data_IF_292495500046
#
_entry.id   IF_292495500046
#
_cell.length_a   1.000
_cell.length_b   1.000
_cell.length_c   1.000
_cell.angle_alpha   90.00
_cell.angle_beta   90.00
_cell.angle_gamma   90.00
#
_symmetry.space_group_name_H-M   'P 1'
#
loop_
_entity.id
_entity.type
_entity.pdbx_description
1 polymer ?
#
# COMPACT_ATOMS: atom_id res chain seq x y z
N UNK A 1 -9.11 3.01 -7.73
CA UNK A 1 -8.34 3.93 -9.33
C UNK A 1 -7.77 2.66 -10.18
N UNK A 2 -7.95 2.58 -10.90
CA UNK A 2 -7.07 2.10 -12.33
C UNK A 2 -5.70 2.20 -12.14
N UNK A 3 -5.06 0.23 -12.58
CA UNK A 3 -3.64 0.55 -12.25
C UNK A 3 -3.03 1.72 -13.59
N UNK A 4 -3.19 1.39 -14.62
CA UNK A 4 -2.48 1.99 -15.90
C UNK A 4 -2.79 3.52 -15.08
N UNK A 5 -3.16 4.02 -14.32
CA UNK A 5 -3.31 5.49 -14.37
C UNK A 5 -1.93 6.01 -13.66
N UNK A 6 -1.31 5.13 -12.92
CA UNK A 6 0.35 5.35 -12.09
C UNK A 6 1.68 5.86 -13.37
N UNK A 7 1.48 5.27 -14.51
CA UNK A 7 2.01 5.86 -16.07
C UNK A 7 2.11 7.69 -16.18
N UNK A 8 0.24 8.03 -16.41
CA UNK A 8 0.41 9.19 -16.33
C UNK A 8 0.89 10.02 -14.65
N UNK A 9 0.61 9.76 -13.57
CA UNK A 9 1.15 10.16 -12.60
C UNK A 9 2.65 10.57 -12.59
N UNK A 10 3.35 9.09 -13.00
CA UNK A 10 4.87 9.41 -13.11
C UNK A 10 5.34 10.37 -14.02
N UNK A 11 4.77 11.12 -15.05
CA UNK A 11 4.84 12.18 -16.23
C UNK A 11 4.68 13.51 -15.39
N UNK A 12 4.06 13.66 -14.01
CA UNK A 12 3.35 14.68 -13.37
C UNK A 12 5.13 15.13 -12.99
N UNK A 13 6.11 14.87 -12.94
CA UNK A 13 7.60 15.08 -12.31
C UNK A 13 8.47 14.09 -12.97
N UNK A 14 10.03 15.12 -13.10
CA UNK A 14 10.92 14.16 -13.93
C UNK A 14 11.74 13.62 -13.04
N UNK A 15 11.73 13.72 -11.76
CA UNK A 15 12.44 13.24 -10.61
C UNK A 15 11.31 13.80 -9.53
N UNK A 16 11.38 12.02 -8.94
CA UNK A 16 10.31 12.21 -7.69
C UNK A 16 11.33 11.90 -5.89
N UNK A 17 12.71 11.74 -6.46
CA UNK A 17 13.30 12.70 -5.16
C UNK A 17 12.87 13.21 -3.76
N UNK A 18 12.79 12.97 -2.78
CA UNK A 18 12.43 13.08 -1.01
C UNK A 18 10.74 13.25 -1.39
N UNK A 19 10.00 12.70 -2.14
CA UNK A 19 8.69 12.03 -2.27
C UNK A 19 8.77 10.61 -1.67
N UNK A 20 8.05 10.51 -0.64
CA UNK A 20 7.17 9.49 -0.65
C UNK A 20 5.84 9.01 -1.20
N UNK A 21 5.89 8.17 -2.13
CA UNK A 21 4.26 7.84 -2.80
C UNK A 21 3.80 6.66 -2.87
N UNK A 22 2.36 6.88 -2.15
CA UNK A 22 1.42 5.81 -1.46
C UNK A 22 0.67 5.46 -2.69
N UNK A 23 0.98 3.97 -3.19
CA UNK A 23 0.45 2.85 -3.87
C UNK A 23 -0.68 2.42 -3.36
N UNK A 24 -2.02 2.85 -3.81
CA UNK A 24 -3.41 2.24 -3.21
C UNK A 24 -3.97 1.23 -4.83
N UNK A 25 -3.44 1.22 -5.59
CA UNK A 25 -3.65 0.48 -6.79
C UNK A 25 -4.10 -1.00 -6.22
N UNK A 26 -4.47 -1.81 -7.53
CA UNK A 26 -4.79 -3.54 -7.46
C UNK A 26 -4.53 -3.71 -9.09
N UNK A 27 -3.22 -4.43 -8.99
CA UNK A 27 -2.75 -4.59 -10.64
C UNK A 27 -3.84 -6.33 -10.62
N UNK A 28 -5.02 -5.91 -10.99
CA UNK A 28 -5.94 -7.24 -11.01
C UNK A 28 -5.92 -8.11 -11.74
N UNK A 29 -4.57 -8.80 -12.07
CA UNK A 29 -4.45 -10.35 -13.22
C UNK A 29 -3.29 -11.02 -11.80
N UNK A 30 -3.30 -11.95 -12.12
CA UNK A 30 -2.64 -12.82 -11.22
C UNK A 30 -1.63 -13.52 -12.20
N UNK A 31 -1.06 -12.67 -13.53
CA UNK A 31 -0.25 -13.05 -14.45
C UNK A 31 0.84 -11.86 -14.07
N UNK A 32 1.78 -11.95 -13.45
CA UNK A 32 3.42 -10.79 -13.33
C UNK A 32 4.31 -10.67 -14.53
N UNK A 33 3.55 -11.62 -15.46
CA UNK A 33 4.68 -11.52 -16.58
C UNK A 33 4.75 -9.87 -17.50
N UNK A 34 3.82 -9.61 -17.55
CA UNK A 34 3.74 -8.22 -18.01
C UNK A 34 4.52 -7.04 -17.00
N UNK A 35 4.76 -6.96 -16.07
CA UNK A 35 5.34 -6.48 -14.92
C UNK A 35 6.63 -7.12 -15.18
N UNK A 36 7.38 -8.18 -15.98
CA UNK A 36 8.13 -8.42 -15.70
C UNK A 36 9.06 -9.53 -14.74
N UNK A 37 7.61 -9.98 -14.09
CA UNK A 37 7.64 -10.99 -12.74
C UNK A 37 7.80 -10.18 -11.68
N UNK A 38 7.81 -8.88 -11.58
CA UNK A 38 7.86 -8.18 -10.55
C UNK A 38 6.40 -7.94 -9.69
N UNK A 39 6.07 -7.63 -8.39
CA UNK A 39 5.20 -7.20 -7.77
C UNK A 39 4.54 -5.85 -8.14
N UNK A 40 3.25 -5.89 -8.20
CA UNK A 40 2.46 -4.29 -9.37
C UNK A 40 3.08 -3.05 -8.41
N UNK A 41 3.59 -2.66 -7.28
CA UNK A 41 4.24 -1.66 -6.29
C UNK A 41 5.64 -1.72 -7.02
N UNK A 42 6.63 -2.91 -6.93
CA UNK A 42 7.99 -2.22 -7.79
C UNK A 42 8.20 -2.58 -8.97
N UNK A 43 6.97 -2.60 -9.79
CA UNK A 43 6.92 -2.15 -11.12
C UNK A 43 6.31 -0.66 -11.47
N UNK A 44 5.48 -0.44 -10.24
CA UNK A 44 4.95 1.26 -10.04
C UNK A 44 6.39 1.80 -10.00
N UNK A 45 7.31 1.44 -9.21
CA UNK A 45 8.47 2.50 -8.78
C UNK A 45 9.54 2.66 -9.64
N UNK A 46 9.47 2.05 -10.67
CA UNK A 46 10.38 2.02 -11.64
C UNK A 46 9.85 3.30 -12.77
N UNK A 47 8.58 3.47 -12.08
CA UNK A 47 8.18 5.00 -13.47
C UNK A 47 8.22 5.94 -12.60
N UNK A 48 8.79 5.96 -11.17
CA UNK A 48 8.65 7.08 -10.21
C UNK A 48 10.21 6.80 -9.28
N UNK A 49 11.42 7.66 -10.48
CA UNK A 49 12.19 7.79 -10.25
C UNK A 49 13.15 8.09 -9.23
N UNK A 50 13.68 7.89 -8.07
CA UNK A 50 13.88 9.12 -6.78
C UNK A 50 13.13 8.66 -5.33
N UNK A 51 11.38 8.22 -5.71
CA UNK A 51 10.28 7.98 -5.25
C UNK A 51 10.46 7.11 -3.86
N UNK A 52 10.06 6.87 -2.84
CA UNK A 52 9.74 5.92 -1.91
C UNK A 52 8.29 5.34 -1.90
N UNK A 53 8.56 4.48 -2.82
CA UNK A 53 6.93 3.89 -2.61
C UNK A 53 6.80 2.97 -1.82
N UNK A 54 5.53 3.13 -1.23
CA UNK A 54 4.61 2.30 0.40
C UNK A 54 3.21 2.19 -0.92
N UNK A 55 3.24 0.29 -0.53
CA UNK A 55 1.93 -0.10 -0.28
C UNK A 55 0.72 -0.02 0.45
N UNK A 56 -0.28 0.60 0.49
CA UNK A 56 -1.12 0.72 1.66
C UNK A 56 -2.52 1.20 0.97
N UNK A 57 -3.37 0.79 2.03
CA UNK A 57 -4.87 1.68 1.55
C UNK A 57 -5.51 0.80 0.51
N UNK A 58 -4.95 -0.14 -0.36
CA UNK A 58 -5.41 -1.49 -1.09
C UNK A 58 -6.43 -1.91 -0.65
N UNK A 59 -6.48 -3.00 0.42
CA UNK A 59 -6.72 -3.88 0.71
C UNK A 59 -8.18 -4.09 1.55
N UNK A 60 -9.08 -2.90 1.11
CA UNK A 60 -10.47 -2.71 2.10
C UNK A 60 -11.45 -2.06 0.79
N UNK A 61 -12.90 -2.47 0.81
CA UNK A 61 -13.45 -2.18 0.24
C UNK A 61 -13.34 -0.33 0.32
N UNK A 62 -13.62 0.14 -0.55
CA UNK A 62 -14.17 1.74 -0.06
C UNK A 62 -14.77 2.12 1.23
N UNK A 63 -15.72 1.98 0.74
CA UNK A 63 -17.03 2.33 2.12
C UNK A 63 -16.66 1.75 3.18
N UNK A 64 -16.05 0.26 3.75
CA UNK A 64 -15.39 0.30 5.09
C UNK A 64 -14.34 1.03 5.18
N UNK A 65 -13.34 1.22 4.49
CA UNK A 65 -11.69 2.06 4.67
C UNK A 65 -12.98 4.09 4.81
N UNK A 66 -13.75 4.11 4.12
CA UNK A 66 -14.35 5.72 4.97
C UNK A 66 -15.40 5.19 5.78
N UNK A 67 -15.66 4.28 6.59
CA UNK A 67 -16.10 3.92 8.03
C UNK A 67 -15.24 3.95 9.46
N UNK A 68 -15.63 4.53 10.30
CA UNK A 68 -14.83 4.56 11.80
C UNK A 68 -13.95 3.34 11.46
N UNK A 69 -12.39 3.48 11.59
CA UNK A 69 -11.64 2.79 11.98
C UNK A 69 -11.59 2.12 13.25
N UNK A 70 -12.39 3.17 14.58
CA UNK A 70 -12.39 2.22 15.90
C UNK A 70 -13.76 1.61 15.90
N UNK A 71 -13.62 0.25 15.86
CA UNK A 71 -14.14 -0.83 15.62
C UNK A 71 -14.27 -1.81 16.68
N UNK A 72 -15.57 -2.64 17.56
CA UNK A 72 -14.90 -3.59 18.41
C UNK A 72 -13.95 -3.54 19.17
N UNK A 73 -13.80 -2.52 20.02
CA UNK A 73 -12.98 -1.74 21.13
C UNK A 73 -11.59 -1.87 20.90
N UNK A 74 -11.45 -1.71 19.58
CA UNK A 74 -9.71 -1.93 19.17
C UNK A 74 -9.81 -0.51 17.74
N UNK A 75 -8.45 -0.82 16.86
CA UNK A 75 -8.43 -0.04 15.97
C UNK A 75 -8.67 -1.19 14.64
N UNK A 76 -8.86 -1.02 13.66
CA UNK A 76 -9.04 -1.38 11.83
C UNK A 76 -7.32 -1.39 11.43
N UNK A 77 -7.09 -2.76 10.84
CA UNK A 77 -5.84 -2.58 10.74
C UNK A 77 -5.61 -2.15 9.42
N UNK A 78 -4.21 -1.70 9.13
CA UNK A 78 -3.93 -1.14 7.96
C UNK A 78 -2.35 -1.61 7.69
N UNK A 79 -1.89 -2.47 6.81
CA UNK A 79 -1.01 -3.05 6.26
C UNK A 79 -0.12 -2.01 5.61
N UNK A 80 1.09 -1.83 6.05
CA UNK A 80 1.90 -1.22 5.00
C UNK A 80 3.35 -2.03 4.57
N UNK A 81 3.76 -1.55 3.29
CA UNK A 81 4.63 -2.23 2.34
C UNK A 81 5.52 -1.44 2.04
N UNK A 82 6.60 -1.59 1.66
CA UNK A 82 7.45 -0.54 0.88
C UNK A 82 9.24 -1.32 1.40
N UNK A 83 9.83 -0.77 0.19
CA UNK A 83 11.34 -1.21 0.19
C UNK A 83 12.68 -0.27 1.19
N UNK A 84 11.63 0.75 1.91
CA UNK A 84 12.42 1.83 2.70
C UNK A 84 11.75 1.87 3.74
N UNK A 85 12.86 1.43 5.09
CA UNK A 85 11.75 1.59 6.74
C UNK A 85 11.67 2.55 6.84
N UNK A 86 12.36 3.96 6.72
CA UNK A 86 12.07 5.62 6.79
C UNK A 86 10.58 6.43 6.30
N UNK A 87 10.74 5.23 5.08
CA UNK A 87 8.90 5.27 4.66
C UNK A 87 7.92 4.64 5.03
N UNK A 88 8.15 3.74 5.46
CA UNK A 88 7.22 2.55 5.62
C UNK A 88 6.83 3.42 7.16
N UNK A 89 7.66 3.72 8.23
CA UNK A 89 7.60 4.27 9.39
C UNK A 89 6.57 5.70 9.04
N UNK A 90 7.30 6.26 8.15
CA UNK A 90 6.86 7.55 8.28
C UNK A 90 5.05 7.72 7.89
N UNK A 91 4.37 6.66 6.64
CA UNK A 91 3.54 5.90 6.00
C UNK A 91 2.44 5.20 7.73
N UNK A 92 3.42 4.43 8.10
CA UNK A 92 2.42 3.92 9.49
C UNK A 92 1.75 4.77 10.52
N UNK A 93 2.68 6.24 10.70
CA UNK A 93 2.56 7.10 11.36
C UNK A 93 1.31 8.30 10.63
N UNK A 94 1.07 8.29 9.49
CA UNK A 94 0.18 8.73 8.91
C UNK A 94 -0.89 8.03 8.99
N UNK A 95 -1.13 7.07 8.92
CA UNK A 95 -2.08 5.62 8.99
C UNK A 95 -2.67 5.60 10.78
N UNK A 96 -1.45 5.80 11.73
CA UNK A 96 -2.20 5.87 12.94
C UNK A 96 -3.39 6.89 13.21
N UNK A 97 -2.27 8.12 12.67
CA UNK A 97 -3.08 9.53 12.60
C UNK A 97 -4.34 9.63 11.99
N UNK A 98 -4.79 8.70 11.15
CA UNK A 98 -6.25 8.46 10.80
C UNK A 98 -6.98 7.75 11.42
N UNK A 99 -6.23 7.18 12.47
CA UNK A 99 -7.03 6.24 13.57
C UNK A 99 -7.10 4.32 12.88
N UNK A 100 -6.34 4.13 12.82
CA UNK A 100 -6.41 3.24 12.04
C UNK A 100 -4.68 2.32 13.31
N UNK A 101 -4.88 0.87 13.27
CA UNK A 101 -3.54 0.25 13.73
C UNK A 101 -2.83 -0.20 12.47
N UNK A 102 -1.29 0.59 11.98
CA UNK A 102 -0.70 0.00 11.12
C UNK A 102 -0.16 -1.05 11.48
N UNK A 103 0.11 -1.93 10.00
CA UNK A 103 1.32 -3.30 10.31
C UNK A 103 2.42 -3.26 9.51
N UNK A 104 3.13 -2.70 9.66
CA UNK A 104 4.25 -2.92 8.56
C UNK A 104 5.22 -3.76 7.87
N UNK A 105 4.84 -5.28 7.20
CA UNK A 105 5.04 -6.15 6.61
C UNK A 105 6.48 -6.27 6.23
N UNK A 106 7.19 -5.27 6.27
CA UNK A 106 8.94 -5.04 5.59
C UNK A 106 8.66 -4.79 3.56
N UNK A 107 9.34 -5.53 3.08
CA UNK A 107 9.55 -5.01 1.20
C UNK A 107 8.17 -5.74 1.00
N UNK A 108 8.49 -5.02 -0.48
CA UNK A 108 6.81 -5.01 -1.40
C UNK A 108 7.61 -6.50 -1.71
N UNK A 109 8.56 -7.34 -2.41
CA UNK A 109 8.50 -8.24 -2.42
C UNK A 109 8.62 -9.43 -1.39
N UNK A 110 8.91 -8.95 -0.24
CA UNK A 110 8.21 -10.23 1.14
C UNK A 110 7.04 -10.10 1.39
N UNK A 111 6.95 -9.76 2.58
CA UNK A 111 5.65 -9.55 3.36
C UNK A 111 4.58 -8.69 2.53
N UNK A 112 4.99 -7.56 1.84
CA UNK A 112 4.25 -6.98 0.88
C UNK A 112 3.12 -7.39 -0.39
N UNK A 113 3.78 -9.20 -0.70
CA UNK A 113 3.43 -9.58 -1.86
C UNK A 113 1.52 -10.46 -1.32
N UNK A 114 1.90 -10.04 0.39
CA UNK A 114 0.29 -10.41 0.92
C UNK A 114 -0.74 -9.28 0.70
N UNK A 115 -0.63 -8.35 -0.10
CA UNK A 115 -1.44 -7.10 0.00
C UNK A 115 -1.92 -7.15 -1.53
N UNK A 116 -0.79 -8.03 -2.50
CA UNK A 116 -1.55 -8.23 -4.15
C UNK A 116 -3.21 -8.20 -4.45
N UNK A 117 -3.39 -7.98 -5.76
CA UNK A 117 -4.52 -8.60 -6.00
C UNK A 117 -5.08 -10.03 -5.46
N UNK A 118 -6.09 -10.52 -4.67
CA UNK A 118 -6.52 -12.04 -3.86
C UNK A 118 -5.31 -12.49 -3.27
N UNK A 119 -4.62 -11.57 -2.62
CA UNK A 119 -3.60 -11.77 -1.93
C UNK A 119 -4.64 -12.24 -0.37
N UNK A 120 -3.75 -12.78 0.45
CA UNK A 120 -4.43 -13.66 1.96
C UNK A 120 -4.95 -12.26 2.95
N UNK A 121 -4.34 -11.04 2.74
CA UNK A 121 -4.59 -10.15 3.82
C UNK A 121 -5.58 -8.75 2.97
N UNK A 122 -6.06 -8.69 1.65
CA UNK A 122 -6.88 -8.10 0.52
C UNK A 122 -8.41 -8.53 1.38
N UNK A 123 -9.22 -7.83 1.13
CA UNK A 123 -10.67 -8.03 1.97
C UNK A 123 -11.01 -8.84 3.45
N UNK A 124 -9.57 -8.55 4.13
CA UNK A 124 -9.75 -9.26 5.82
C UNK A 124 -9.89 -7.41 6.29
N UNK A 125 -10.98 -7.52 7.19
CA UNK A 125 -11.42 -6.72 7.72
C UNK A 125 -11.05 -7.01 9.40
N UNK A 126 -9.62 -7.05 10.06
CA UNK A 126 -9.03 -7.33 11.09
C UNK A 126 -9.23 -5.98 12.01
N UNK A 127 -9.30 -6.05 13.32
CA UNK A 127 -9.27 -5.76 14.64
C UNK A 127 -7.86 -5.66 15.14
N UNK A 128 -7.38 -4.75 15.58
CA UNK A 128 -6.17 -4.13 16.29
C UNK A 128 -6.94 -4.14 18.16
N UNK A 129 -6.77 -4.75 19.04
CA UNK A 129 -7.52 -4.96 20.16
C UNK A 129 -6.63 -3.40 21.12
N UNK A 130 -7.24 -2.32 21.65
CA UNK A 130 -7.07 -2.14 22.28
C UNK A 130 -6.32 -2.75 24.01
N UNK A 131 -5.31 -2.73 24.09
CA UNK A 131 -4.89 -2.87 25.37
C UNK A 131 -5.64 -2.14 26.82
#
# INVERSE_FOLDING_TARGET
MHFAAHAEIAKARKDWKGKTVIDVTNFRETDLTPLGGLQSSDFVAKGLPGAKVVKTFNQLPAALLASNPAEGGGRRVMFVAGNHDEANTEVASLVASLGFAPIILGKIAEGGTLLRFRGPLVLQNLIELGT
#
